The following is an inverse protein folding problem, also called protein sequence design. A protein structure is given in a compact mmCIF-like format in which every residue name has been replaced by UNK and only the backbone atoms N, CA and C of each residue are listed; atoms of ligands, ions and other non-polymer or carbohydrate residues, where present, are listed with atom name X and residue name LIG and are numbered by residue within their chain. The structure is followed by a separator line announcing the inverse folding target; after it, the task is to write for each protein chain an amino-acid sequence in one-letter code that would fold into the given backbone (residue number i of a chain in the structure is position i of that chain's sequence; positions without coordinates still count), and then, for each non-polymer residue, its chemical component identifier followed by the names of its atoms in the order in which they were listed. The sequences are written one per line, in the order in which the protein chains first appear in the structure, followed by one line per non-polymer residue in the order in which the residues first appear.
data_IF_361218914993
#
_entry.id   IF_361218914993
#
_cell.length_a   1.000
_cell.length_b   1.000
_cell.length_c   1.000
_cell.angle_alpha   90.00
_cell.angle_beta   90.00
_cell.angle_gamma   90.00
#
_symmetry.space_group_name_H-M   'P 1'
#
loop_
_entity.id
_entity.type
_entity.pdbx_description
1 polymer ?
#
# COMPACT_ATOMS: atom_id res chain seq x y z
N UNK A 1 -17.12 -0.99 8.49
CA UNK A 1 -16.39 -0.82 7.57
C UNK A 1 -15.46 0.17 7.49
N UNK A 2 -14.62 0.00 6.94
CA UNK A 2 -13.29 0.95 6.48
C UNK A 2 -13.45 1.94 5.83
N UNK A 3 -13.53 3.02 5.54
CA UNK A 3 -13.79 4.10 4.48
C UNK A 3 -12.49 4.36 3.82
N UNK A 4 -12.59 3.73 2.33
CA UNK A 4 -11.89 3.50 1.65
C UNK A 4 -11.31 4.63 0.90
N UNK A 5 -10.94 5.69 0.22
CA UNK A 5 -11.23 6.60 -0.74
C UNK A 5 -11.02 6.40 -2.22
N UNK A 6 -11.78 6.18 -3.19
CA UNK A 6 -11.53 5.62 -4.34
C UNK A 6 -10.07 5.82 -5.00
N UNK A 7 -9.55 6.70 -5.32
CA UNK A 7 -8.15 7.05 -5.79
C UNK A 7 -7.03 6.08 -4.97
N UNK A 8 -7.42 5.20 -3.96
CA UNK A 8 -6.64 4.03 -3.18
C UNK A 8 -6.81 2.47 -3.92
N UNK A 9 -8.07 2.88 -4.91
CA UNK A 9 -7.91 1.81 -5.90
C UNK A 9 -7.50 2.08 -7.28
N UNK A 10 -7.20 3.25 -8.04
CA UNK A 10 -6.74 3.51 -9.16
C UNK A 10 -4.91 2.83 -8.50
N UNK A 11 -4.45 3.42 -7.18
CA UNK A 11 -3.37 2.64 -7.39
C UNK A 11 -3.09 1.68 -6.94
N UNK A 12 -4.16 0.60 -6.36
CA UNK A 12 -3.59 -0.88 -6.49
C UNK A 12 -4.22 -1.16 -7.94
N UNK A 13 -4.92 -0.39 -8.78
CA UNK A 13 -4.39 -1.25 -10.12
C UNK A 13 -3.35 -0.74 -10.62
N UNK A 14 -2.49 0.30 -10.38
CA UNK A 14 -0.96 0.82 -11.32
C UNK A 14 -0.50 -0.05 -10.58
N UNK A 15 -0.21 -0.09 -9.16
CA UNK A 15 0.54 -1.57 -8.39
C UNK A 15 0.52 -2.74 -8.90
N UNK A 16 -0.74 -3.18 -9.53
CA UNK A 16 -0.86 -4.50 -9.97
C UNK A 16 -0.38 -5.24 -11.51
N UNK A 17 -0.18 -3.62 -11.86
CA UNK A 17 0.46 -4.18 -13.57
C UNK A 17 1.92 -3.89 -13.31
N UNK A 18 2.75 -3.45 -12.05
CA UNK A 18 3.72 -3.50 -12.17
C UNK A 18 4.79 -4.27 -10.75
N UNK A 19 3.86 -5.13 -10.27
CA UNK A 19 4.38 -5.71 -9.13
C UNK A 19 4.86 -7.47 -9.69
N UNK A 20 5.97 -7.67 -9.35
CA UNK A 20 5.97 -9.41 -9.68
C UNK A 20 5.09 -10.38 -9.10
N UNK A 21 3.99 -9.97 -8.03
CA UNK A 21 3.17 -11.32 -7.85
C UNK A 21 2.07 -10.47 -7.96
N UNK A 22 0.94 -11.32 -8.76
CA UNK A 22 -0.62 -10.97 -9.78
C UNK A 22 -0.74 -10.62 -7.82
N UNK A 23 -1.93 -9.36 -8.53
CA UNK A 23 -2.54 -8.76 -6.90
C UNK A 23 -4.13 -9.78 -7.03
N UNK A 24 -4.64 -10.46 -6.16
CA UNK A 24 -5.58 -11.44 -6.70
C UNK A 24 -7.19 -10.06 -6.32
N UNK A 25 -8.40 -10.35 -6.86
CA UNK A 25 -9.05 -9.38 -6.47
C UNK A 25 -9.63 -9.63 -5.07
N UNK A 26 -9.17 -10.53 -3.74
CA UNK A 26 -9.74 -10.55 -2.76
C UNK A 26 -8.73 -9.91 -2.09
N UNK A 27 -7.54 -9.29 -2.68
CA UNK A 27 -6.59 -8.41 -1.57
C UNK A 27 -6.83 -6.86 -2.18
N UNK A 28 -7.61 -6.51 -3.06
CA UNK A 28 -7.92 -5.35 -3.83
C UNK A 28 -8.13 -3.91 -2.86
N UNK A 29 -9.11 -4.38 -1.91
CA UNK A 29 -9.68 -3.53 -0.29
C UNK A 29 -8.80 -3.32 0.73
N UNK A 30 -7.83 -4.65 0.93
CA UNK A 30 -6.44 -4.78 2.02
C UNK A 30 -5.77 -4.03 1.24
N UNK A 31 -5.09 -3.81 0.23
CA UNK A 31 -4.12 -3.02 -0.65
C UNK A 31 -4.19 -1.42 -0.55
N UNK A 32 -5.82 -1.38 -0.99
CA UNK A 32 -6.21 -0.08 -1.17
C UNK A 32 -6.19 0.81 0.52
N UNK A 33 -6.23 0.26 1.58
CA UNK A 33 -6.69 0.49 2.96
C UNK A 33 -5.32 0.75 2.99
N UNK A 34 -4.34 -0.02 2.67
CA UNK A 34 -2.57 -0.10 3.16
C UNK A 34 -2.31 1.21 2.65
N UNK A 35 -2.58 1.45 1.28
CA UNK A 35 -2.30 2.31 0.90
C UNK A 35 -2.28 3.98 1.46
N UNK A 36 -4.10 4.03 1.75
CA UNK A 36 -4.47 4.96 2.00
C UNK A 36 -3.85 5.29 4.13
N UNK A 37 -3.39 4.28 4.15
CA UNK A 37 -2.53 4.19 5.54
C UNK A 37 -1.41 5.01 5.58
N UNK A 38 -0.60 4.49 4.86
CA UNK A 38 1.12 4.81 4.40
C UNK A 38 1.13 6.01 3.80
N UNK A 39 0.25 6.48 3.18
CA UNK A 39 0.48 7.50 2.17
C UNK A 39 -0.43 8.98 3.66
N UNK A 40 -1.54 8.30 3.86
CA UNK A 40 -1.53 9.16 5.17
C UNK A 40 -0.60 9.62 6.15
N UNK A 41 0.23 8.60 6.47
CA UNK A 41 1.44 8.99 7.47
C UNK A 41 2.26 9.55 6.89
N UNK A 42 2.69 9.01 5.52
CA UNK A 42 3.89 9.85 5.38
C UNK A 42 4.03 11.43 5.07
N UNK A 43 2.34 11.57 4.48
CA UNK A 43 1.90 13.06 4.61
C UNK A 43 1.97 13.85 5.85
N UNK A 44 2.31 13.07 7.06
CA UNK A 44 2.29 13.63 8.57
C UNK A 44 3.67 13.60 9.10
N UNK A 45 4.59 12.30 8.79
CA UNK A 45 5.65 12.12 8.78
C UNK A 45 6.73 11.30 7.61
N UNK A 46 7.30 12.01 7.24
CA UNK A 46 8.31 11.23 6.01
C UNK A 46 9.46 10.33 5.84
N UNK A 47 9.16 10.10 7.59
CA UNK A 47 10.07 8.57 8.02
C UNK A 47 8.98 7.87 8.38
N UNK A 48 9.23 6.71 8.09
CA UNK A 48 8.49 5.49 8.65
C UNK A 48 9.28 4.07 9.24
N UNK A 49 8.69 4.10 10.49
CA UNK A 49 9.42 2.27 10.17
C UNK A 49 9.45 1.36 9.91
N UNK A 50 10.13 0.20 9.66
CA UNK A 50 9.41 -1.01 9.59
C UNK A 50 8.21 -1.40 10.25
N UNK A 51 8.71 -1.23 11.60
CA UNK A 51 7.67 -2.07 12.39
C UNK A 51 6.21 -1.15 11.95
N UNK A 52 6.35 0.18 11.73
CA UNK A 52 4.98 1.05 12.17
C UNK A 52 4.60 0.40 10.28
N UNK A 53 5.48 -0.08 9.34
CA UNK A 53 4.90 -0.52 8.16
C UNK A 53 3.89 -2.21 8.56
N UNK A 54 4.73 -3.18 9.27
CA UNK A 54 3.76 -3.99 9.57
C UNK A 54 2.84 -4.07 10.09
N UNK A 55 2.38 -3.32 11.42
CA UNK A 55 1.50 -2.45 11.97
C UNK A 55 0.44 -2.30 11.19
N UNK A 56 0.81 -1.62 9.73
CA UNK A 56 -0.04 -0.84 9.15
C UNK A 56 -0.44 -2.44 8.37
N UNK A 57 0.46 -2.96 8.25
CA UNK A 57 0.06 -4.09 6.84
C UNK A 57 -0.73 -5.58 7.58
N UNK A 58 -0.59 -5.24 8.74
CA UNK A 58 -1.30 -6.29 9.35
C UNK A 58 -2.97 -5.66 9.69
N UNK A 59 -2.74 -4.45 9.77
CA UNK A 59 -4.36 -3.72 10.20
C UNK A 59 -4.98 -3.62 8.53
N UNK A 60 -4.33 -3.60 7.91
CA UNK A 60 -5.11 -3.87 6.34
C UNK A 60 -5.00 -5.06 6.03
N UNK A 61 -4.52 -5.98 6.34
CA UNK A 61 -4.88 -7.51 6.27
C UNK A 61 -3.98 -8.02 4.50
N UNK A 62 -3.19 -7.38 4.69
CA UNK A 62 -1.70 -7.64 3.46
C UNK A 62 -0.93 -8.77 4.25
N UNK A 63 -0.30 -9.66 2.85
CA UNK A 63 0.46 -10.50 3.25
C UNK A 63 2.10 -9.40 3.65
N UNK A 64 2.82 -9.85 4.78
CA UNK A 64 4.09 -9.00 4.76
C UNK A 64 4.63 -8.78 3.77
N UNK A 65 4.97 -9.63 2.35
CA UNK A 65 5.67 -9.65 0.73
C UNK A 65 5.52 -8.38 0.43
N UNK A 66 3.96 -7.82 0.50
CA UNK A 66 3.42 -6.76 0.06
C UNK A 66 4.41 -5.13 0.42
N UNK A 67 4.81 -5.30 1.94
CA UNK A 67 5.29 -4.15 2.08
C UNK A 67 6.91 -3.52 1.31
N UNK A 68 7.59 -4.48 1.12
CA UNK A 68 9.10 -4.01 0.58
C UNK A 68 8.70 -3.85 -1.11
N UNK A 69 7.77 -4.43 -1.81
CA UNK A 69 7.25 -4.65 -2.96
C UNK A 69 6.73 -3.16 -2.76
N UNK A 70 5.47 -3.13 -2.47
CA UNK A 70 4.76 -1.48 -2.43
C UNK A 70 5.70 0.03 -1.98
N UNK A 71 7.34 -0.67 -1.24
CA UNK A 71 8.04 0.59 -0.80
C UNK A 71 8.66 0.72 -1.72
N UNK A 72 8.95 -0.38 -2.90
CA UNK A 72 9.64 -0.24 -4.08
C UNK A 72 8.95 0.55 -5.55
N UNK A 73 7.69 0.34 -5.55
CA UNK A 73 6.52 0.61 -6.56
C UNK A 73 6.36 2.35 -6.27
N UNK A 74 6.42 2.34 -4.49
CA UNK A 74 6.48 3.85 -4.54
C UNK A 74 7.64 4.93 -4.74
N UNK A 75 8.94 4.38 -4.38
CA UNK A 75 9.78 5.10 -4.55
C UNK A 75 10.25 5.15 -6.32
N UNK A 76 9.37 4.34 -6.76
CA UNK A 76 9.44 4.78 -8.42
C UNK A 76 8.39 5.40 -8.89
N UNK A 77 7.04 5.63 -8.34
CA UNK A 77 6.25 6.65 -8.51
C UNK A 77 6.16 7.90 -8.13
N UNK A 78 7.06 8.31 -6.84
CA UNK A 78 7.51 9.39 -6.23
C UNK A 78 8.52 10.26 -7.16
N UNK A 79 9.54 9.60 -7.82
CA UNK A 79 10.79 9.70 -8.62
C UNK A 79 10.12 10.47 -10.55
N UNK A 80 8.86 10.00 -10.52
CA UNK A 80 8.51 10.53 -12.25
C UNK A 80 7.60 12.05 -12.17
#
# INVERSE_FOLDING_TARGET
MKQIHFKYYDMVEEYAEECQKPVEESEADALAHYFQLLLTRLSENPEISEEDQQQMATEAGIEPHRIDDIAEFLNQWGNE
#
